data_IF_688009117189
#
_entry.id   IF_688009117189
#
_cell.length_a   1.000
_cell.length_b   1.000
_cell.length_c   1.000
_cell.angle_alpha   90.00
_cell.angle_beta   90.00
_cell.angle_gamma   90.00
#
_symmetry.space_group_name_H-M   'P 1'
#
loop_
_entity.id
_entity.type
_entity.pdbx_description
1 polymer ?
#
# COMPACT_ATOMS: atom_id res chain seq x y z
N UNK A 1 -2.88 14.75 18.37
CA UNK A 1 -3.06 13.54 18.15
C UNK A 1 -3.69 12.83 17.10
N UNK A 2 -4.35 14.00 16.13
CA UNK A 2 -5.04 13.90 14.96
C UNK A 2 -4.01 14.38 13.80
N UNK A 3 -2.85 15.20 14.75
CA UNK A 3 -2.21 16.09 13.33
C UNK A 3 -0.79 14.90 13.02
N UNK A 4 -0.93 14.01 13.08
CA UNK A 4 0.11 13.00 12.98
C UNK A 4 -0.46 12.01 11.52
N UNK A 5 -1.53 12.50 11.27
CA UNK A 5 -2.56 11.99 10.25
C UNK A 5 -1.88 12.47 8.96
N UNK A 6 -0.79 11.45 8.54
CA UNK A 6 -0.11 12.05 7.23
C UNK A 6 -0.43 11.18 6.45
N UNK A 7 -1.46 12.05 5.67
CA UNK A 7 -2.34 11.00 4.25
C UNK A 7 -1.64 10.87 3.24
N UNK A 8 -0.90 9.78 3.23
CA UNK A 8 -0.18 9.25 2.50
C UNK A 8 1.25 9.57 2.47
N UNK A 9 2.01 8.50 2.48
CA UNK A 9 3.34 8.56 2.82
C UNK A 9 4.37 9.08 1.75
N UNK A 10 3.71 10.25 1.04
CA UNK A 10 4.66 9.98 -0.62
C UNK A 10 5.91 10.70 -0.23
N UNK A 11 7.50 10.73 -0.85
CA UNK A 11 8.28 10.87 -0.80
C UNK A 11 8.84 12.33 -2.22
N UNK A 12 8.93 12.82 -1.85
CA UNK A 12 9.28 13.85 -3.29
C UNK A 12 10.24 13.75 -3.46
N UNK A 13 10.75 12.66 -4.52
CA UNK A 13 12.03 12.53 -5.31
C UNK A 13 11.89 12.74 -7.03
N UNK A 14 12.85 12.69 -7.46
CA UNK A 14 13.37 13.09 -8.19
C UNK A 14 13.93 11.92 -9.73
N UNK A 15 13.78 10.32 -8.86
CA UNK A 15 14.56 9.70 -9.34
C UNK A 15 13.79 8.80 -10.52
N UNK A 16 14.11 7.80 -11.53
CA UNK A 16 13.88 7.36 -12.62
C UNK A 16 12.67 6.59 -12.21
N UNK A 17 12.39 6.25 -10.61
CA UNK A 17 11.07 5.56 -10.01
C UNK A 17 9.72 6.46 -9.84
N UNK A 18 10.30 7.58 -9.95
CA UNK A 18 9.18 8.58 -9.57
C UNK A 18 9.02 8.76 -10.55
N UNK A 19 9.37 9.36 -11.70
CA UNK A 19 9.19 9.90 -13.36
C UNK A 19 8.60 8.47 -14.00
N UNK A 20 8.33 7.50 -13.97
CA UNK A 20 7.59 6.25 -14.35
C UNK A 20 6.04 6.49 -14.31
N UNK A 21 5.08 6.11 -15.39
CA UNK A 21 3.98 6.12 -15.48
C UNK A 21 3.32 5.47 -13.94
N UNK A 22 2.36 6.07 -12.86
CA UNK A 22 1.70 5.20 -11.88
C UNK A 22 0.98 3.68 -12.58
N UNK A 23 0.48 3.66 -13.89
CA UNK A 23 -0.26 2.40 -14.38
C UNK A 23 1.16 1.26 -14.06
N UNK A 24 2.13 1.76 -14.93
CA UNK A 24 3.13 0.53 -15.06
C UNK A 24 3.72 0.78 -13.43
N UNK A 25 3.97 0.92 -12.74
CA UNK A 25 4.20 0.95 -10.83
C UNK A 25 3.26 -0.26 -10.62
N UNK A 26 1.98 0.76 -10.87
CA UNK A 26 1.16 -0.38 -9.87
C UNK A 26 1.36 -1.66 -10.78
N UNK A 27 1.11 -2.12 -11.80
CA UNK A 27 1.34 -3.60 -12.19
C UNK A 27 2.30 -4.19 -12.08
N UNK A 28 3.80 -3.09 -12.26
CA UNK A 28 4.90 -4.29 -11.79
C UNK A 28 5.34 -3.98 -10.18
N UNK A 29 4.35 -3.30 -9.63
CA UNK A 29 4.74 -3.79 -8.24
C UNK A 29 3.74 -5.33 -8.03
N UNK A 30 2.85 -4.61 -8.53
CA UNK A 30 1.94 -6.57 -8.81
C UNK A 30 2.60 -7.26 -9.52
N UNK A 31 3.14 -7.40 -10.07
CA UNK A 31 4.04 -8.67 -10.77
C UNK A 31 5.13 -9.03 -10.12
N UNK A 32 5.84 -8.33 -8.99
CA UNK A 32 6.91 -8.21 -8.45
C UNK A 32 6.29 -9.09 -6.86
N UNK A 33 5.41 -8.66 -6.68
CA UNK A 33 4.66 -9.59 -5.50
C UNK A 33 4.25 -10.85 -5.99
N UNK A 34 3.95 -11.17 -6.88
CA UNK A 34 3.26 -12.31 -7.60
C UNK A 34 4.95 -13.27 -8.18
N UNK A 35 6.39 -12.64 -8.09
CA UNK A 35 6.99 -13.28 -8.38
C UNK A 35 8.04 -13.74 -6.88
N UNK A 36 8.04 -12.56 -6.20
CA UNK A 36 8.22 -13.23 -4.83
C UNK A 36 7.30 -14.55 -4.12
N UNK A 37 6.15 -14.32 -4.29
CA UNK A 37 5.33 -15.83 -4.27
C UNK A 37 5.58 -16.75 -5.18
N UNK A 38 6.37 -17.00 -6.50
CA UNK A 38 6.50 -17.81 -7.14
C UNK A 38 7.96 -18.36 -6.73
N UNK A 39 8.66 -17.63 -6.12
CA UNK A 39 10.07 -18.04 -5.32
C UNK A 39 10.07 -19.31 -4.56
N UNK A 40 10.62 -20.69 -4.98
CA UNK A 40 10.39 -21.38 -3.85
C UNK A 40 12.27 -21.92 -2.92
N UNK A 41 13.19 -21.35 -4.19
CA UNK A 41 13.94 -21.84 -3.65
C UNK A 41 14.97 -20.64 -2.89
N UNK A 42 16.34 -20.81 -2.02
CA UNK A 42 17.05 -19.28 -1.65
C UNK A 42 17.72 -18.99 -2.50
N UNK A 43 18.23 -19.68 -3.63
CA UNK A 43 18.82 -18.78 -4.91
C UNK A 43 18.01 -17.80 -5.52
N UNK A 44 16.67 -18.46 -5.77
CA UNK A 44 15.55 -17.55 -6.87
C UNK A 44 15.14 -16.11 -5.40
N UNK A 45 15.26 -16.33 -4.33
CA UNK A 45 15.03 -15.27 -3.30
C UNK A 45 16.16 -14.76 -3.37
N UNK A 46 17.52 -15.05 -3.18
CA UNK A 46 18.33 -14.18 -3.36
C UNK A 46 18.69 -13.30 -4.39
N UNK A 47 18.27 -14.18 -5.04
CA UNK A 47 18.43 -12.83 -6.38
C UNK A 47 16.90 -11.98 -6.94
N UNK A 48 15.97 -12.44 -6.18
CA UNK A 48 15.02 -11.07 -5.86
C UNK A 48 15.17 -10.50 -4.88
N UNK A 49 16.13 -10.54 -3.75
CA UNK A 49 16.82 -9.96 -2.92
C UNK A 49 17.48 -8.52 -3.72
N UNK A 50 18.60 -9.37 -4.11
CA UNK A 50 19.21 -8.49 -4.87
C UNK A 50 18.82 -7.44 -6.25
N UNK A 51 17.40 -7.90 -6.55
CA UNK A 51 16.89 -7.08 -7.59
C UNK A 51 16.03 -6.11 -6.77
N UNK A 52 15.03 -6.49 -5.73
CA UNK A 52 14.37 -5.34 -5.37
C UNK A 52 15.42 -3.95 -4.15
N UNK A 53 16.43 -4.82 -4.11
CA UNK A 53 17.51 -3.98 -3.31
C UNK A 53 17.96 -3.03 -4.33
N UNK A 54 18.35 -3.10 -5.13
CA UNK A 54 18.83 -2.61 -6.73
C UNK A 54 17.53 -1.69 -7.43
N UNK A 55 16.27 -1.58 -7.24
CA UNK A 55 14.99 -1.08 -7.78
C UNK A 55 15.03 -0.11 -6.33
N UNK A 56 15.37 -0.54 -5.08
CA UNK A 56 15.25 0.45 -3.85
C UNK A 56 16.33 1.41 -3.74
N UNK A 57 17.42 1.61 -4.41
CA UNK A 57 18.22 2.05 -4.33
C UNK A 57 18.08 3.32 -6.00
N UNK A 58 17.85 2.19 -6.72
CA UNK A 58 17.58 3.72 -8.21
C UNK A 58 16.24 4.46 -7.73
N UNK A 59 15.71 4.26 -6.24
CA UNK A 59 14.58 5.00 -5.89
C UNK A 59 14.88 6.05 -5.18
N UNK A 60 16.39 6.27 -5.19
CA UNK A 60 16.36 7.28 -4.02
C UNK A 60 15.97 7.48 -2.26
N UNK A 61 14.89 6.47 -1.79
CA UNK A 61 14.18 6.81 -0.91
C UNK A 61 14.51 6.35 0.06
N UNK A 62 15.21 7.38 1.36
CA UNK A 62 15.86 7.09 2.38
C UNK A 62 15.38 5.68 3.58
N UNK A 63 16.62 5.00 3.52
CA UNK A 63 16.54 3.47 4.19
C UNK A 63 15.38 3.57 5.39
N UNK A 64 15.66 4.92 6.06
CA UNK A 64 14.68 5.16 7.80
C UNK A 64 13.39 5.09 7.52
N UNK A 65 12.98 5.79 6.16
CA UNK A 65 11.57 5.15 6.30
C UNK A 65 11.28 4.26 5.69
N UNK A 66 11.89 3.29 5.21
CA UNK A 66 11.96 1.55 4.95
C UNK A 66 12.15 0.81 6.32
N UNK A 67 12.35 0.90 7.04
CA UNK A 67 12.71 0.88 8.48
C UNK A 67 11.24 0.69 9.07
N UNK A 68 10.75 1.99 8.94
CA UNK A 68 9.79 2.55 9.59
C UNK A 68 8.63 1.94 9.13
N UNK A 69 8.60 1.17 7.54
CA UNK A 69 7.52 0.45 7.33
C UNK A 69 7.58 -1.05 8.25
N UNK A 70 8.72 -1.52 8.01
CA UNK A 70 9.00 -2.80 8.59
C UNK A 70 8.84 -3.07 10.24
N UNK A 71 9.54 -2.25 10.47
CA UNK A 71 9.22 -1.90 12.40
C UNK A 71 7.86 -1.99 13.16
N UNK A 72 6.67 -2.12 12.60
CA UNK A 72 5.30 -2.52 13.30
C UNK A 72 5.01 -4.01 12.83
N UNK A 73 6.09 -4.66 11.76
CA UNK A 73 5.45 -5.51 11.57
C UNK A 73 6.68 -6.91 12.04
N UNK A 74 7.28 -6.56 12.53
CA UNK A 74 8.63 -7.24 13.58
C UNK A 74 7.94 -8.13 14.05
N UNK A 75 6.86 -7.79 14.69
CA UNK A 75 6.44 -9.11 15.95
C UNK A 75 5.51 -9.63 15.25
N UNK A 76 4.78 -9.46 14.25
CA UNK A 76 4.22 -10.34 13.45
C UNK A 76 5.56 -11.25 12.22
N UNK A 77 6.23 -10.92 11.89
CA UNK A 77 7.17 -11.67 11.58
C UNK A 77 7.70 -12.37 12.98
N UNK A 78 8.43 -11.68 13.43
CA UNK A 78 8.79 -13.06 14.76
C UNK A 78 7.62 -14.13 15.12
N UNK A 79 6.54 -13.69 15.12
CA UNK A 79 5.39 -14.82 15.51
C UNK A 79 5.32 -15.99 14.37
N UNK A 80 5.58 -15.88 12.93
CA UNK A 80 5.52 -16.66 11.99
C UNK A 80 6.91 -17.20 12.26
N UNK A 81 8.15 -16.59 12.61
CA UNK A 81 9.17 -17.47 12.02
C UNK A 81 9.26 -18.52 13.22
N UNK A 82 8.79 -17.72 14.91
CA UNK A 82 8.38 -19.20 15.51
C UNK A 82 7.81 -19.75 15.56
N UNK A 83 6.26 -19.70 14.99
CA UNK A 83 5.56 -20.87 14.12
C UNK A 83 6.34 -21.84 13.47
N UNK A 84 7.24 -21.16 12.74
CA UNK A 84 7.72 -22.01 11.33
C UNK A 84 9.11 -23.07 11.74
N UNK A 85 9.72 -22.42 12.94
CA UNK A 85 10.66 -23.40 13.43
C UNK A 85 9.62 -24.84 14.17
N UNK A 86 8.52 -24.57 14.85
CA UNK A 86 7.85 -25.60 15.79
C UNK A 86 6.96 -26.16 15.03
N UNK A 87 5.97 -25.78 14.09
CA UNK A 87 5.32 -26.55 13.24
C UNK A 87 5.72 -27.68 12.05
N UNK A 88 6.63 -27.01 11.27
CA UNK A 88 7.46 -27.79 9.96
C UNK A 88 8.76 -29.05 11.24
N UNK A 89 7.72 -30.05 10.68
CA UNK A 89 8.86 -31.02 11.27
C UNK A 89 9.65 -32.14 10.05
N UNK A 90 10.29 -31.69 9.14
CA UNK A 90 10.75 -32.27 8.30
C UNK A 90 12.09 -31.93 8.37
N UNK A 91 12.70 -33.07 7.61
CA UNK A 91 14.37 -32.85 7.67
C UNK A 91 15.31 -34.17 8.80
N UNK A 92 16.53 -33.39 9.49
CA UNK A 92 17.25 -33.54 10.54
C UNK A 92 16.86 -32.92 11.66
N UNK A 93 16.57 -33.56 12.74
CA UNK A 93 15.78 -33.23 13.90
C UNK A 93 17.54 -32.33 14.47
N UNK A 94 17.75 -31.21 14.68
CA UNK A 94 18.81 -30.43 15.42
C UNK A 94 18.53 -30.36 17.02
N UNK A 95 17.65 -30.28 17.20
CA UNK A 95 16.90 -30.25 18.71
C UNK A 95 16.11 -30.94 19.47
N UNK A 96 15.84 -32.22 19.90
CA UNK A 96 14.65 -32.81 20.47
C UNK A 96 14.69 -32.56 21.92
N UNK A 97 13.83 -31.68 22.46
CA UNK A 97 13.27 -31.87 24.25
C UNK A 97 12.26 -32.10 24.17
N UNK A 98 11.61 -33.09 24.74
CA UNK A 98 10.27 -33.70 25.46
C UNK A 98 9.57 -33.50 23.87
N UNK A 99 8.91 -32.55 23.81
CA UNK A 99 7.50 -32.45 22.88
C UNK A 99 8.32 -31.31 22.20
N UNK A 100 8.73 -30.74 21.92
CA UNK A 100 9.33 -29.71 20.80
C UNK A 100 10.51 -30.17 20.31
N UNK A 101 10.54 -30.57 18.82
CA UNK A 101 11.71 -30.65 18.04
C UNK A 101 11.81 -29.60 16.87
N UNK A 102 12.97 -28.81 16.83
CA UNK A 102 13.44 -27.99 15.96
C UNK A 102 14.11 -28.90 14.72
N UNK A 103 13.70 -28.76 13.72
CA UNK A 103 14.30 -29.24 12.44
C UNK A 103 14.61 -28.60 11.51
N UNK A 104 15.91 -28.68 10.87
CA UNK A 104 16.86 -28.26 9.76
C UNK A 104 15.45 -27.53 8.93
N UNK A 105 14.81 -28.05 8.49
CA UNK A 105 13.40 -27.53 7.52
C UNK A 105 12.75 -26.40 8.23
N UNK A 106 12.40 -26.73 9.15
CA UNK A 106 11.63 -25.88 10.21
C UNK A 106 12.60 -24.30 10.16
N UNK A 107 13.58 -24.35 10.47
CA UNK A 107 15.13 -23.07 10.48
C UNK A 107 14.88 -22.27 9.22
N UNK A 108 14.72 -23.55 8.66
CA UNK A 108 14.80 -22.86 6.54
C UNK A 108 13.90 -22.34 6.50
N UNK A 109 12.62 -22.52 6.13
CA UNK A 109 11.68 -22.00 6.17
C UNK A 109 10.92 -21.13 6.75
N UNK A 110 11.38 -20.84 8.47
CA UNK A 110 11.59 -19.03 9.24
C UNK A 110 12.11 -18.57 8.34
N UNK A 111 13.36 -18.95 8.17
CA UNK A 111 14.41 -17.78 7.69
C UNK A 111 13.81 -17.31 5.95
N UNK A 112 13.35 -18.16 4.95
CA UNK A 112 12.59 -18.37 3.96
C UNK A 112 11.40 -17.00 4.01
N UNK A 113 10.73 -17.73 4.66
CA UNK A 113 9.56 -16.95 4.95
C UNK A 113 9.54 -15.30 5.27
N UNK A 114 10.73 -15.08 6.52
CA UNK A 114 10.64 -13.81 7.46
C UNK A 114 11.11 -13.06 6.03
N UNK A 115 12.52 -13.33 5.11
CA UNK A 115 13.12 -12.52 4.05
C UNK A 115 11.73 -12.56 3.29
N UNK A 116 10.97 -13.43 2.82
CA UNK A 116 9.73 -12.78 1.77
C UNK A 116 9.03 -11.94 2.36
N UNK A 117 8.67 -12.14 3.47
CA UNK A 117 7.51 -10.97 4.07
C UNK A 117 8.62 -9.59 4.17
N UNK A 118 9.58 -9.84 4.00
CA UNK A 118 10.23 -8.37 4.57
C UNK A 118 10.32 -7.57 3.32
N UNK A 119 10.59 -8.81 1.64
CA UNK A 119 10.78 -7.95 0.71
C UNK A 119 9.06 -7.57 -0.01
N UNK A 120 8.41 -8.62 0.17
CA UNK A 120 6.96 -7.32 0.16
C UNK A 120 6.47 -6.53 0.52
N UNK A 121 7.06 -6.12 2.04
CA UNK A 121 6.48 -5.14 2.72
C UNK A 121 7.27 -4.18 2.01
N UNK A 122 8.55 -3.95 1.37
CA UNK A 122 9.67 -2.91 0.57
C UNK A 122 9.07 -2.47 -0.44
N UNK A 123 8.68 -3.90 -1.33
CA UNK A 123 8.30 -3.33 -2.71
C UNK A 123 6.97 -2.75 -2.44
N UNK A 124 5.51 -2.77 -1.45
CA UNK A 124 4.37 -2.61 -1.32
C UNK A 124 4.70 -1.08 -0.88
N UNK A 125 5.89 -0.96 0.04
CA UNK A 125 6.29 0.50 0.54
C UNK A 125 6.60 1.44 -0.38
N UNK A 126 7.66 1.09 -1.33
CA UNK A 126 8.12 1.87 -2.48
C UNK A 126 7.38 2.01 -3.12
N UNK A 127 5.96 1.70 -3.98
CA UNK A 127 4.66 1.95 -4.69
C UNK A 127 3.93 3.31 -3.65
N UNK A 128 4.33 2.34 -2.77
CA UNK A 128 3.63 3.95 -1.41
C UNK A 128 4.52 5.35 -1.90
N UNK A 129 5.54 4.97 -1.04
CA UNK A 129 6.91 6.46 -1.20
C UNK A 129 7.12 7.14 -2.96
N UNK A 130 6.51 6.15 -3.66
CA UNK A 130 7.16 6.79 -5.11
C UNK A 130 5.92 7.61 -6.25
N UNK A 131 4.86 6.98 -5.07
CA UNK A 131 3.56 7.38 -6.32
C UNK A 131 2.59 7.85 -5.29
N UNK A 132 1.84 9.39 -5.50
CA UNK A 132 1.05 10.00 -4.36
C UNK A 132 -0.38 9.17 -4.90
N UNK A 133 -1.70 9.25 -3.70
CA UNK A 133 -2.64 8.81 -4.13
C UNK A 133 -3.64 8.80 -4.72
N UNK A 134 -3.50 9.93 -5.17
CA UNK A 134 -4.34 11.17 -6.21
C UNK A 134 -3.91 9.96 -7.60
N UNK A 135 -2.48 9.74 -7.80
CA UNK A 135 -2.07 9.67 -8.94
C UNK A 135 -2.51 7.94 -9.08
N UNK A 136 -2.22 7.42 -7.81
CA UNK A 136 -3.14 6.04 -8.01
C UNK A 136 -4.56 5.90 -8.06
N UNK A 137 -5.04 6.43 -7.93
CA UNK A 137 -6.57 6.80 -7.99
C UNK A 137 -6.75 6.93 -9.81
N UNK A 138 -5.99 7.87 -10.47
CA UNK A 138 -5.55 8.14 -11.62
C UNK A 138 -5.81 6.31 -12.19
N UNK A 139 -4.01 6.12 -12.20
CA UNK A 139 -4.04 4.95 -12.59
C UNK A 139 -4.86 3.93 -12.44
N UNK A 140 -5.59 3.10 -11.51
CA UNK A 140 -6.80 2.60 -11.14
C UNK A 140 -7.98 2.82 -12.12
N UNK A 141 -8.36 3.53 -12.51
CA UNK A 141 -9.24 4.35 -13.09
C UNK A 141 -8.49 4.13 -14.28
N UNK A 142 -7.60 4.19 -15.35
CA UNK A 142 -7.35 3.81 -16.17
C UNK A 142 -7.35 1.81 -16.21
N UNK A 143 -6.45 1.48 -15.57
CA UNK A 143 -6.19 0.47 -15.28
C UNK A 143 -7.79 -0.92 -14.99
N UNK A 144 -9.08 -0.24 -14.86
CA UNK A 144 -10.21 -0.46 -14.60
C UNK A 144 -10.96 -0.40 -15.63
N UNK A 145 -10.65 0.58 -16.36
CA UNK A 145 -11.01 1.09 -17.82
C UNK A 145 -11.64 -0.07 -18.41
N UNK A 146 -11.25 -1.67 -18.70
CA UNK A 146 -11.92 -2.47 -19.47
C UNK A 146 -13.27 -2.84 -18.70
N UNK A 147 -13.36 -2.88 -17.28
CA UNK A 147 -14.60 -3.39 -16.30
C UNK A 147 -15.98 -2.29 -17.03
N UNK A 148 -15.55 -0.98 -17.57
CA UNK A 148 -16.58 -0.07 -18.32
C UNK A 148 -17.69 -1.08 -18.81
N UNK A 149 -17.21 -2.40 -19.92
CA UNK A 149 -17.52 -3.38 -20.71
C UNK A 149 -18.66 -3.88 -20.07
N UNK A 150 -18.58 -4.46 -18.35
CA UNK A 150 -19.23 -5.14 -17.63
C UNK A 150 -20.45 -4.29 -16.88
N UNK A 151 -20.59 -2.71 -17.37
CA UNK A 151 -21.50 -1.82 -17.16
C UNK A 151 -21.10 -1.05 -15.72
N UNK A 152 -19.70 -1.16 -15.39
CA UNK A 152 -19.27 -0.80 -13.90
C UNK A 152 -18.89 0.42 -14.15
N UNK A 153 -19.33 1.61 -13.61
CA UNK A 153 -19.22 3.22 -13.60
C UNK A 153 -17.66 2.84 -12.91
N UNK A 154 -16.78 2.76 -13.51
CA UNK A 154 -15.21 3.09 -13.31
C UNK A 154 -15.13 4.84 -13.14
N UNK A 155 -15.27 5.14 -14.21
CA UNK A 155 -14.86 7.02 -14.23
C UNK A 155 -15.98 7.85 -13.07
N UNK A 156 -16.92 7.21 -12.34
CA UNK A 156 -18.02 7.67 -11.25
C UNK A 156 -16.82 7.38 -10.05
N UNK A 157 -16.42 6.15 -9.95
CA UNK A 157 -15.55 5.76 -9.00
C UNK A 157 -14.30 6.77 -8.13
N UNK A 158 -13.49 6.59 -9.66
CA UNK A 158 -12.54 6.92 -9.70
C UNK A 158 -12.79 8.57 -9.29
N UNK A 159 -13.71 9.54 -9.83
CA UNK A 159 -14.01 10.63 -9.40
C UNK A 159 -14.65 10.93 -7.71
N UNK A 160 -14.87 9.69 -6.73
CA UNK A 160 -15.67 9.87 -5.80
C UNK A 160 -14.41 9.41 -4.72
N UNK A 161 -13.54 8.61 -5.38
CA UNK A 161 -12.22 8.78 -4.65
C UNK A 161 -11.47 9.69 -4.91
N UNK A 162 -11.26 10.84 -5.77
CA UNK A 162 -10.15 11.55 -5.43
C UNK A 162 -11.34 12.71 -5.10
N UNK A 163 -12.76 13.13 -5.09
CA UNK A 163 -13.46 13.93 -4.06
C UNK A 163 -12.46 13.37 -2.94
N UNK A 164 -12.86 11.92 -2.37
CA UNK A 164 -12.87 12.21 -0.86
C UNK A 164 -11.82 12.34 -0.61
N UNK A 165 -10.41 11.81 -1.18
CA UNK A 165 -8.97 12.24 -1.03
C UNK A 165 -8.60 13.99 -0.85
N UNK A 166 -9.14 14.24 -1.94
CA UNK A 166 -9.30 16.21 -1.88
C UNK A 166 -9.77 16.38 -0.11
N UNK A 167 -11.23 15.66 0.38
CA UNK A 167 -11.93 16.38 1.00
C UNK A 167 -11.22 15.94 2.65
N UNK A 168 -10.84 14.69 2.45
CA UNK A 168 -10.12 14.17 4.28
C UNK A 168 -9.53 15.16 4.67
N UNK A 169 -8.28 15.97 4.16
CA UNK A 169 -7.26 17.53 4.83
C UNK A 169 -8.24 17.97 5.61
N UNK A 170 -9.39 18.56 4.58
CA UNK A 170 -10.25 19.44 4.94
C UNK A 170 -11.20 19.21 6.36
N UNK A 171 -11.79 17.88 6.16
CA UNK A 171 -12.37 17.14 7.22
C UNK A 171 -11.70 16.99 8.61
N UNK A 172 -10.06 16.66 8.57
CA UNK A 172 -9.75 16.48 9.40
C UNK A 172 -9.41 17.96 10.42
N UNK A 173 -8.86 19.05 9.25
CA UNK A 173 -9.10 20.12 10.14
C UNK A 173 -10.59 20.82 10.49
N UNK A 174 -11.44 20.29 10.00
CA UNK A 174 -12.67 20.83 10.58
C UNK A 174 -13.05 19.89 12.15
N UNK A 175 -12.53 18.73 12.34
CA UNK A 175 -13.04 18.23 13.09
C UNK A 175 -12.02 18.28 14.09
N UNK A 176 -10.48 19.11 14.40
CA UNK A 176 -9.74 19.75 15.16
C UNK A 176 -10.66 20.89 15.17
N UNK A 177 -10.97 21.31 14.70
CA UNK A 177 -12.17 22.86 14.43
C UNK A 177 -13.18 23.07 16.01
N UNK A 178 -14.00 21.56 15.49
CA UNK A 178 -14.84 21.54 16.26
C UNK A 178 -14.37 20.93 17.42
N UNK A 179 -13.84 19.97 17.97
CA UNK A 179 -13.09 19.64 18.84
C UNK A 179 -12.52 20.56 19.55
N UNK A 180 -11.62 21.88 19.64
CA UNK A 180 -11.58 22.53 19.99
C UNK A 180 -12.50 23.73 21.00
N UNK A 181 -13.89 23.89 19.61
CA UNK A 181 -14.68 24.30 20.22
C UNK A 181 -15.90 23.61 21.46
N UNK A 182 -15.69 22.26 21.15
CA UNK A 182 -16.29 21.70 22.62
C UNK A 182 -15.44 21.59 23.43
N UNK A 183 -14.17 21.67 23.64
CA UNK A 183 -13.06 21.08 24.94
C UNK A 183 -13.80 22.87 25.48
N UNK A 184 -13.85 23.90 24.56
CA UNK A 184 -13.96 25.29 25.29
C UNK A 184 -15.69 25.38 25.80
N UNK A 185 -16.26 24.45 25.54
CA UNK A 185 -17.65 24.70 26.26
C UNK A 185 -17.73 23.52 27.84
N UNK A 186 -16.49 22.80 27.49
CA UNK A 186 -16.74 22.13 28.95
C UNK A 186 -16.06 20.75 28.64
N UNK A 187 -16.44 20.03 27.24
CA UNK A 187 -16.87 18.47 26.59
C UNK A 187 -15.68 17.97 27.22
N UNK A 188 -15.52 17.00 27.97
CA UNK A 188 -14.64 16.10 28.75
C UNK A 188 -14.30 15.04 27.53
N UNK A 189 -13.95 14.96 26.49
CA UNK A 189 -13.67 13.52 25.63
C UNK A 189 -12.48 12.94 25.75
N UNK A 190 -11.53 12.99 27.06
CA UNK A 190 -10.56 12.05 27.32
C UNK A 190 -10.66 11.08 29.07
N UNK A 191 -11.42 11.15 29.55
CA UNK A 191 -12.28 10.75 30.61
C UNK A 191 -12.70 9.93 30.94
N UNK A 192 -13.11 8.61 31.28
CA UNK A 192 -14.58 7.92 31.18
C UNK A 192 -13.95 6.49 30.77
N UNK A 193 -14.97 5.74 31.12
CA UNK A 193 -15.14 4.21 30.70
C UNK A 193 -15.41 4.73 28.38
N UNK A 194 -15.46 3.61 27.70
CA UNK A 194 -15.68 3.35 26.61
C UNK A 194 -17.06 3.92 26.04
N UNK A 195 -18.24 3.63 26.84
CA UNK A 195 -19.48 4.23 26.39
C UNK A 195 -19.48 5.99 26.62
N UNK A 196 -18.63 6.50 27.38
CA UNK A 196 -18.81 7.57 28.09
C UNK A 196 -18.40 8.47 27.14
N UNK A 197 -17.13 7.67 26.51
CA UNK A 197 -16.17 8.34 25.32
C UNK A 197 -16.89 8.27 24.23
N UNK A 198 -17.44 7.46 23.68
CA UNK A 198 -18.32 7.48 22.85
C UNK A 198 -19.63 8.09 22.52
N UNK A 199 -20.15 8.12 23.49
CA UNK A 199 -21.03 9.61 23.88
C UNK A 199 -20.57 10.54 23.65
N UNK A 200 -19.47 10.95 24.17
CA UNK A 200 -18.92 11.90 24.28
C UNK A 200 -18.49 12.38 22.78
N UNK A 201 -18.03 11.96 21.36
CA UNK A 201 -17.94 11.91 20.51
C UNK A 201 -19.46 12.58 19.75
N UNK A 202 -20.73 12.50 19.92
CA UNK A 202 -21.81 12.64 19.48
C UNK A 202 -22.12 14.68 19.03
N UNK A 203 -21.42 15.29 20.38
CA UNK A 203 -21.48 16.69 19.81
C UNK A 203 -20.43 16.84 18.89
N UNK A 204 -19.44 16.37 18.21
CA UNK A 204 -18.43 16.38 17.07
C UNK A 204 -19.12 15.92 16.61
N UNK A 205 -19.88 14.78 15.95
CA UNK A 205 -19.86 13.99 15.16
C UNK A 205 -21.28 14.86 14.37
N UNK A 206 -22.28 15.28 15.46
CA UNK A 206 -23.40 16.08 14.25
C UNK A 206 -22.94 17.46 13.38
N UNK A 207 -22.51 18.01 14.17
CA UNK A 207 -21.69 19.54 13.19
C UNK A 207 -20.74 18.91 12.10
N UNK A 208 -20.15 18.29 12.14
CA UNK A 208 -19.09 17.65 11.33
C UNK A 208 -19.84 17.06 9.89
N UNK A 209 -21.36 16.37 10.57
CA UNK A 209 -21.71 15.60 9.00
C UNK A 209 -22.88 16.71 8.63
N UNK A 210 -22.83 17.81 9.22
CA UNK A 210 -24.08 18.98 8.92
C UNK A 210 -22.82 19.51 8.11
N UNK A 211 -21.61 19.66 8.39
CA UNK A 211 -20.89 20.67 7.17
C UNK A 211 -20.03 20.01 5.81
N UNK A 212 -20.04 18.74 6.34
CA UNK A 212 -19.73 17.82 5.43
C UNK A 212 -20.54 17.21 4.48
N UNK A 213 -22.11 17.75 4.66
CA UNK A 213 -23.09 17.46 3.70
C UNK A 213 -23.03 19.09 2.92
N UNK A 214 -23.32 20.12 3.37
CA UNK A 214 -23.03 21.36 3.18
C UNK A 214 -22.10 21.69 2.10
N UNK A 215 -20.64 21.28 2.30
CA UNK A 215 -19.82 20.93 1.33
C UNK A 215 -20.28 20.28 0.30
N UNK A 216 -20.46 18.99 0.51
CA UNK A 216 -21.16 18.23 -0.65
C UNK A 216 -22.37 18.83 -1.72
N UNK A 217 -23.19 19.71 -1.19
CA UNK A 217 -24.19 20.36 -1.97
C UNK A 217 -23.53 21.62 -2.81
N UNK A 218 -23.23 22.11 -1.93
CA UNK A 218 -22.11 23.16 -2.82
C UNK A 218 -21.13 22.96 -3.39
N UNK A 219 -20.51 21.65 -3.58
CA UNK A 219 -19.73 21.10 -4.72
C UNK A 219 -20.52 20.44 -5.96
N UNK A 220 -21.63 19.89 -5.71
CA UNK A 220 -22.75 19.49 -6.66
C UNK A 220 -23.31 20.71 -7.28
N UNK A 221 -23.66 21.37 -6.32
CA UNK A 221 -24.41 23.03 -7.05
C UNK A 221 -23.45 23.14 -8.24
N UNK A 222 -22.17 23.72 -8.35
CA UNK A 222 -20.88 24.27 -8.68
C UNK A 222 -20.52 23.44 -9.82
N UNK A 223 -20.47 21.86 -9.64
CA UNK A 223 -20.58 20.88 -10.95
C UNK A 223 -22.16 21.28 -11.99
N UNK A 224 -22.77 21.60 -11.29
CA UNK A 224 -24.20 21.61 -11.90
C UNK A 224 -24.01 23.16 -13.11
N UNK A 225 -23.47 23.92 -12.32
CA UNK A 225 -22.88 25.46 -12.80
C UNK A 225 -21.97 24.88 -14.04
N UNK A 226 -21.19 24.25 -13.86
CA UNK A 226 -20.23 23.82 -14.96
C UNK A 226 -20.66 23.40 -15.60
N UNK A 227 -22.18 22.59 -16.26
CA UNK A 227 -22.67 21.89 -16.69
C UNK A 227 -22.04 19.80 -16.89
N UNK A 228 -21.83 19.62 -15.50
CA UNK A 228 -21.15 18.86 -15.30
C UNK A 228 -22.16 17.55 -15.63
N UNK A 229 -22.22 16.79 -16.75
CA UNK A 229 -23.33 15.52 -17.22
C UNK A 229 -22.79 14.44 -17.49
N UNK A 230 -21.63 14.00 -16.33
CA UNK A 230 -21.08 12.07 -15.85
C UNK A 230 -19.64 12.44 -16.78
N UNK A 231 -19.08 11.40 -16.43
CA UNK A 231 -17.41 11.15 -17.92
C UNK A 231 -17.64 11.03 -19.16
N UNK A 232 -18.65 11.03 -19.69
CA UNK A 232 -18.56 10.41 -21.42
C UNK A 232 -18.39 12.27 -21.86
N UNK A 233 -17.05 12.01 -22.86
CA UNK A 233 -16.88 12.72 -24.10
C UNK A 233 -15.92 13.80 -22.84
N UNK A 234 -15.45 13.95 -22.23
CA UNK A 234 -14.68 14.66 -20.99
C UNK A 234 -13.17 14.34 -21.87
N UNK A 235 -12.91 15.53 -21.60
CA UNK A 235 -10.93 15.55 -22.09
C UNK A 235 -10.48 15.67 -20.79
N UNK A 236 -8.74 14.87 -20.24
CA UNK A 236 -8.33 14.97 -19.03
C UNK A 236 -7.30 16.21 -19.29
N UNK A 237 -7.11 17.44 -18.69
CA UNK A 237 -6.33 18.30 -18.29
C UNK A 237 -4.50 17.47 -18.07
N UNK A 238 -4.52 16.64 -17.06
CA UNK A 238 -3.53 15.65 -16.98
C UNK A 238 -3.40 14.85 -17.74
N UNK A 239 -2.80 13.96 -18.67
CA UNK A 239 -2.94 12.93 -19.62
C UNK A 239 -1.34 12.35 -19.11
N UNK A 240 -1.59 11.43 -18.92
CA UNK A 240 -0.54 10.21 -18.27
C UNK A 240 0.02 9.92 -19.71
N UNK A 241 1.53 9.37 -19.67
CA UNK A 241 2.05 9.21 -20.96
C UNK A 241 2.76 8.17 -20.60
N UNK A 242 3.20 7.10 -21.08
CA UNK A 242 3.79 5.89 -21.39
C UNK A 242 5.45 6.21 -21.97
N UNK A 243 5.96 5.90 -21.40
CA UNK A 243 7.40 6.91 -21.66
C UNK A 243 8.67 5.27 -22.54
N UNK A 244 9.48 5.37 -22.83
CA UNK A 244 10.72 4.61 -23.22
C UNK A 244 11.12 3.72 -21.67
N UNK A 245 11.78 4.79 -20.57
CA UNK A 245 11.59 4.13 -19.81
C UNK A 245 10.69 2.90 -18.50
N UNK A 246 9.36 3.34 -19.04
CA UNK A 246 8.42 1.91 -18.63
C UNK A 246 8.06 0.63 -19.44
N UNK A 247 8.75 0.98 -20.47
CA UNK A 247 8.84 -0.41 -21.53
C UNK A 247 10.03 -0.89 -20.69
N UNK A 248 11.15 -0.33 -20.86
CA UNK A 248 12.90 -0.84 -19.92
C UNK A 248 12.28 -1.49 -18.91
N UNK A 249 11.21 -0.75 -17.85
CA UNK A 249 10.85 -1.23 -16.78
C UNK A 249 10.56 -2.55 -16.64
N UNK A 250 9.45 -2.91 -17.60
CA UNK A 250 9.00 -3.87 -18.03
C UNK A 250 9.68 -4.82 -18.29
N UNK A 251 10.40 -4.81 -19.56
CA UNK A 251 11.56 -6.07 -19.51
C UNK A 251 12.37 -6.58 -18.81
N UNK A 252 13.03 -5.75 -18.24
CA UNK A 252 13.53 -5.94 -16.77
C UNK A 252 12.87 -6.62 -16.03
N UNK A 253 11.95 -6.44 -15.52
CA UNK A 253 10.93 -7.00 -14.48
C UNK A 253 10.57 -8.65 -15.28
N UNK A 254 10.66 -8.41 -16.90
CA UNK A 254 10.18 -10.40 -17.51
C UNK A 254 11.17 -10.67 -17.23
N UNK A 255 12.35 -9.99 -17.67
CA UNK A 255 13.47 -10.90 -17.45
C UNK A 255 13.65 -11.46 -16.38
N UNK A 256 13.68 -10.83 -15.35
CA UNK A 256 13.48 -11.33 -13.90
C UNK A 256 12.61 -12.44 -13.44
N UNK A 257 11.71 -12.13 -14.04
CA UNK A 257 10.69 -13.18 -13.94
C UNK A 257 11.22 -14.19 -14.54
N UNK A 258 11.64 -14.01 -16.12
CA UNK A 258 12.14 -15.85 -16.52
C UNK A 258 12.98 -16.53 -16.05
N UNK A 259 14.35 -15.13 -15.62
CA UNK A 259 15.66 -16.14 -14.59
C UNK A 259 14.62 -16.85 -13.17
N UNK A 260 13.98 -16.05 -12.40
CA UNK A 260 13.33 -16.80 -11.11
C UNK A 260 12.86 -17.93 -11.98
N UNK A 261 11.95 -18.56 -12.77
CA UNK A 261 10.95 -19.62 -13.02
C UNK A 261 12.81 -20.37 -13.44
N UNK A 262 13.37 -20.27 -14.51
CA UNK A 262 14.54 -21.09 -14.91
C UNK A 262 15.56 -21.33 -13.34
N UNK A 263 15.38 -20.53 -12.81
CA UNK A 263 16.16 -21.25 -11.26
C UNK A 263 15.11 -21.78 -10.28
N UNK A 264 14.20 -22.10 -10.31
CA UNK A 264 13.16 -22.87 -10.22
C UNK A 264 13.24 -24.14 -10.49
N UNK A 265 13.29 -23.95 -12.18
CA UNK A 265 13.37 -25.26 -12.65
C UNK A 265 14.69 -26.63 -12.25
N UNK A 266 16.17 -25.53 -12.31
CA UNK A 266 16.87 -26.56 -12.06
C UNK A 266 17.61 -26.73 -11.23
N UNK A 267 17.35 -25.78 -9.81
CA UNK A 267 17.43 -26.04 -8.89
C UNK A 267 16.97 -27.04 -7.96
N UNK A 268 15.74 -27.58 -8.48
CA UNK A 268 14.77 -28.50 -8.11
C UNK A 268 13.60 -27.66 -6.51
N UNK A 269 12.92 -28.19 -6.14
CA UNK A 269 12.28 -27.37 -4.43
C UNK A 269 13.00 -27.83 -3.39
N UNK A 270 13.24 -26.92 -2.42
CA UNK A 270 14.17 -26.58 -0.70
C UNK A 270 12.16 -26.97 -0.50
N UNK A 271 11.45 -26.34 -0.67
CA UNK A 271 9.68 -26.52 0.52
C UNK A 271 8.78 -26.89 -0.52
#
# INVERSE_FOLDING_TARGET
MISDITIGQYYSGTSLIHRMDARMKFVLTLALIVILFVCRNFYSLGLALVFVVAVLLLSKVPMKMMWRSIKPLVIIMLFTAVINVFYNRGGETLVSFWKITITTTGVYTAIFTTVRIILLVVVSSLLTYTTTPTMLTDALERLLSPLKLVKVPVHTLAMIMTLALRFIPVLIEEIERIMNAQKARGADLETGGLIKRAKALIPILIPLFISAFRRAYELAFAMECRCYTGGDGRTRMKKMKLAARDFIALGVTAAFLAAVIVLNHYLGHII
#
